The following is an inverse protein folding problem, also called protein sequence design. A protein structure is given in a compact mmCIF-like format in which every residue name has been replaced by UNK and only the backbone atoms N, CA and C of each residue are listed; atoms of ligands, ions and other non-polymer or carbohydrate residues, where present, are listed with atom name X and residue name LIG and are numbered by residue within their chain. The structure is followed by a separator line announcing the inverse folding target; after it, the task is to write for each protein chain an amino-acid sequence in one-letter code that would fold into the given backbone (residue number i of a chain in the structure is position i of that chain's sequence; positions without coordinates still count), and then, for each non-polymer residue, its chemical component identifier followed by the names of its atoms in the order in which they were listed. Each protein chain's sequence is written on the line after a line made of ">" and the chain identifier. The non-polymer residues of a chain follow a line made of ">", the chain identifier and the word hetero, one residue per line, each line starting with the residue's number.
data_IF_612996338881
#
_entry.id   IF_612996338881
#
_cell.length_a   1.000
_cell.length_b   1.000
_cell.length_c   1.000
_cell.angle_alpha   90.00
_cell.angle_beta   90.00
_cell.angle_gamma   90.00
#
_symmetry.space_group_name_H-M   'P 1'
#
loop_
_entity.id
_entity.type
_entity.pdbx_description
1 polymer ?
#
# COMPACT_ATOMS: atom_id res chain seq x y z
N UNK A 1 -3.31 -14.25 -6.99
CA UNK A 1 -2.78 -14.53 -8.39
C UNK A 1 -2.01 -14.20 -8.66
N UNK A 2 -0.96 -15.00 -9.78
CA UNK A 2 0.39 -15.11 -9.79
C UNK A 2 -0.10 -14.59 -11.59
N UNK A 3 0.83 -13.76 -12.52
CA UNK A 3 1.04 -13.71 -13.59
C UNK A 3 1.94 -12.80 -13.73
N UNK A 4 2.27 -12.79 -15.51
CA UNK A 4 3.24 -11.99 -15.91
C UNK A 4 3.15 -10.69 -15.71
N UNK A 5 4.33 -10.15 -15.76
CA UNK A 5 4.51 -8.70 -15.72
C UNK A 5 3.35 -7.24 -16.19
N UNK A 6 2.98 -7.70 -17.80
CA UNK A 6 2.29 -6.88 -18.03
C UNK A 6 0.87 -7.41 -17.53
N UNK A 7 -0.21 -8.14 -17.13
CA UNK A 7 -1.03 -8.63 -16.48
C UNK A 7 -1.10 -8.41 -15.16
N UNK A 8 -0.38 -8.58 -14.65
CA UNK A 8 0.22 -8.20 -13.27
C UNK A 8 -0.58 -6.57 -13.28
N UNK A 9 0.11 -5.79 -13.75
CA UNK A 9 0.01 -4.73 -13.94
C UNK A 9 -1.92 -4.61 -14.02
N UNK A 10 -2.13 -4.87 -14.66
CA UNK A 10 -3.34 -4.59 -15.39
C UNK A 10 -4.56 -5.17 -14.24
N UNK A 11 -4.35 -6.50 -13.58
CA UNK A 11 -5.14 -6.35 -12.44
C UNK A 11 -4.91 -6.13 -11.76
N UNK A 12 -3.81 -5.85 -10.94
CA UNK A 12 -3.20 -4.72 -10.08
C UNK A 12 -4.29 -3.46 -10.32
N UNK A 13 -4.28 -3.22 -10.93
CA UNK A 13 -5.38 -1.47 -11.00
C UNK A 13 -6.66 -2.05 -10.98
N UNK A 14 -7.19 -2.45 -11.94
CA UNK A 14 -8.75 -2.84 -11.39
C UNK A 14 -8.86 -3.34 -10.28
N UNK A 15 -7.81 -4.39 -9.09
CA UNK A 15 -8.38 -4.91 -8.28
C UNK A 15 -8.46 -3.98 -7.38
N UNK A 16 -7.76 -2.90 -7.49
CA UNK A 16 -6.90 -1.67 -6.56
C UNK A 16 -8.64 -0.52 -6.76
N UNK A 17 -8.77 -0.44 -8.02
CA UNK A 17 -10.25 0.18 -8.39
C UNK A 17 -10.84 -0.30 -7.32
N UNK A 18 -11.56 -1.53 -7.43
CA UNK A 18 -12.60 -2.38 -6.76
C UNK A 18 -12.64 -2.45 -5.47
N UNK A 19 -11.78 -2.13 -4.46
CA UNK A 19 -11.73 -2.15 -2.91
C UNK A 19 -11.50 -0.52 -2.83
N UNK A 20 -11.83 0.24 -3.61
CA UNK A 20 -11.97 1.60 -2.76
C UNK A 20 -10.53 2.74 -3.84
N UNK A 21 -9.78 2.65 -4.30
CA UNK A 21 -8.83 3.25 -5.70
C UNK A 21 -7.18 2.87 -4.71
N UNK A 22 -6.82 3.95 -5.46
CA UNK A 22 -5.00 3.76 -5.33
C UNK A 22 -4.60 4.40 -4.06
N UNK A 23 -5.40 4.83 -3.38
CA UNK A 23 -5.01 5.63 -1.42
C UNK A 23 -4.88 4.63 -0.90
N UNK A 24 -5.74 3.02 -1.11
CA UNK A 24 -6.01 2.09 0.15
C UNK A 24 -4.21 0.92 0.00
N UNK A 25 -4.45 0.23 -1.23
CA UNK A 25 -3.78 -0.82 -1.31
C UNK A 25 -1.89 -1.06 -1.60
N UNK A 26 -1.54 -1.15 -0.33
CA UNK A 26 -0.24 -1.25 -0.73
C UNK A 26 0.67 -2.22 -1.46
N UNK A 27 1.93 -2.15 -1.72
CA UNK A 27 2.45 -2.91 -2.50
C UNK A 27 4.03 -3.49 -2.11
N UNK A 28 4.35 -4.30 -2.10
CA UNK A 28 5.73 -4.81 -1.84
C UNK A 28 6.43 -5.59 -3.07
N UNK A 29 7.67 -5.53 -3.50
CA UNK A 29 8.52 -5.90 -4.33
C UNK A 29 9.84 -6.61 -3.46
N UNK A 30 9.61 -8.15 -3.68
CA UNK A 30 10.75 -9.16 -3.18
C UNK A 30 12.05 -9.60 -3.75
N UNK A 31 12.86 -9.18 -3.58
CA UNK A 31 13.88 -9.91 -4.15
C UNK A 31 14.84 -10.52 -3.62
N UNK A 32 15.94 -11.71 -4.01
CA UNK A 32 16.57 -12.01 -3.12
C UNK A 32 17.02 -12.06 -1.94
N UNK A 33 17.60 -10.61 -1.77
CA UNK A 33 18.50 -10.38 -0.47
C UNK A 33 17.64 -8.74 0.07
N UNK A 34 16.55 -8.51 -0.91
CA UNK A 34 16.78 -7.19 -0.70
C UNK A 34 14.81 -6.94 -1.07
N UNK A 35 14.44 -5.77 -0.56
CA UNK A 35 13.02 -6.00 -0.41
C UNK A 35 12.40 -4.21 -0.67
N UNK A 36 11.58 -3.97 -1.28
CA UNK A 36 10.87 -2.22 -1.49
C UNK A 36 9.53 -2.32 -1.04
N UNK A 37 9.18 -1.71 -0.18
CA UNK A 37 7.29 -1.55 -0.01
C UNK A 37 7.13 -0.22 -0.85
N UNK A 38 5.79 0.28 -0.84
CA UNK A 38 5.61 1.35 -1.95
C UNK A 38 3.89 1.07 -2.25
N UNK A 39 3.39 2.14 -2.45
CA UNK A 39 2.07 1.84 -3.20
C UNK A 39 1.55 0.94 -4.21
N UNK A 40 0.59 0.56 -3.84
CA UNK A 40 0.65 -0.55 -5.31
C UNK A 40 0.29 0.10 -6.52
N UNK A 41 -0.21 0.79 -6.88
CA UNK A 41 -0.85 1.39 -8.32
C UNK A 41 0.42 2.37 -9.01
N UNK A 42 1.54 2.62 -7.83
CA UNK A 42 2.42 3.49 -8.26
C UNK A 42 2.30 4.67 -9.16
N UNK A 43 1.51 5.63 -8.47
CA UNK A 43 0.87 6.90 -8.43
C UNK A 43 1.88 7.71 -8.09
N UNK A 44 2.36 8.44 -8.80
CA UNK A 44 3.21 9.73 -8.41
C UNK A 44 2.21 10.93 -7.94
N UNK A 45 0.66 10.98 -7.92
CA UNK A 45 0.18 12.15 -7.29
C UNK A 45 0.27 13.63 -7.60
N UNK A 46 1.07 13.78 -8.72
CA UNK A 46 1.60 15.14 -8.90
C UNK A 46 0.30 16.02 -8.98
N UNK A 47 -0.87 16.05 -9.36
CA UNK A 47 -1.76 16.72 -10.01
C UNK A 47 -2.31 17.43 -8.04
N UNK A 48 -2.12 16.60 -7.11
CA UNK A 48 -2.71 16.13 -5.80
C UNK A 48 -1.71 16.90 -4.79
N UNK A 49 -0.46 17.08 -4.77
CA UNK A 49 0.82 17.28 -4.29
C UNK A 49 1.07 18.67 -4.07
N UNK A 50 1.37 18.66 -2.18
CA UNK A 50 1.32 19.70 -1.68
C UNK A 50 -0.15 20.31 -1.46
N UNK A 51 -1.23 19.75 -1.43
CA UNK A 51 -2.08 19.96 -0.89
C UNK A 51 -3.28 19.63 0.35
N UNK A 52 -2.43 18.35 1.05
CA UNK A 52 -2.70 18.27 2.30
C UNK A 52 -4.09 16.84 1.74
N UNK A 53 -4.89 16.96 0.87
CA UNK A 53 -5.48 15.74 0.27
C UNK A 53 -5.31 14.67 -0.14
N UNK A 54 -3.74 14.33 0.27
CA UNK A 54 -3.94 12.82 -0.57
C UNK A 54 -4.15 11.87 0.48
N UNK A 55 -4.47 10.50 0.03
CA UNK A 55 -4.58 9.53 1.39
C UNK A 55 -3.84 8.21 1.48
N UNK A 56 -3.05 8.82 2.92
CA UNK A 56 -2.13 8.28 3.61
C UNK A 56 -1.97 6.56 3.97
N UNK A 57 -2.88 6.05 3.61
CA UNK A 57 -3.66 4.87 3.92
C UNK A 57 -2.56 4.12 3.27
N UNK A 58 -2.53 3.44 1.92
CA UNK A 58 -1.63 2.67 1.13
C UNK A 58 -0.32 2.63 1.76
N UNK A 59 0.45 4.21 1.45
CA UNK A 59 2.00 4.20 2.14
C UNK A 59 2.13 3.71 3.54
N UNK A 60 1.04 3.84 4.73
CA UNK A 60 1.52 3.65 5.97
C UNK A 60 1.12 1.73 6.32
N UNK A 61 0.38 1.39 5.10
CA UNK A 61 0.13 -0.02 5.60
C UNK A 61 1.27 -0.84 5.00
N UNK A 62 1.83 0.10 3.42
CA UNK A 62 3.17 -0.59 3.29
C UNK A 62 4.43 -0.54 3.91
N UNK A 63 4.49 0.52 4.86
CA UNK A 63 5.18 0.67 6.05
C UNK A 63 4.97 -0.79 6.89
N UNK A 64 3.48 -0.58 7.24
CA UNK A 64 3.33 -2.30 7.85
C UNK A 64 3.71 -3.04 7.46
N UNK A 65 3.46 -4.10 6.05
CA UNK A 65 4.77 -4.47 5.09
C UNK A 65 6.15 -4.96 5.59
N UNK A 66 6.71 -3.53 5.74
CA UNK A 66 8.31 -3.16 5.60
C UNK A 66 8.41 -3.29 7.09
N UNK A 67 7.74 -3.26 8.28
CA UNK A 67 8.02 -4.05 9.56
C UNK A 67 8.04 -5.09 9.44
N UNK A 68 6.77 -5.83 9.35
CA UNK A 68 6.64 -7.33 9.34
C UNK A 68 8.04 -7.83 8.66
N UNK A 69 8.25 -7.34 7.38
CA UNK A 69 10.18 -7.90 6.84
C UNK A 69 11.22 -7.89 7.72
N UNK A 70 11.31 -6.57 8.53
CA UNK A 70 11.42 -6.70 9.99
C UNK A 70 11.97 -7.12 11.05
N UNK A 71 10.72 -8.22 11.04
CA UNK A 71 10.19 -9.09 12.51
C UNK A 71 9.82 -8.19 13.52
N UNK A 72 9.52 -6.83 13.23
CA UNK A 72 8.91 -6.03 14.34
C UNK A 72 7.22 -5.79 14.05
N UNK A 73 6.91 -7.12 14.56
CA UNK A 73 5.22 -7.37 13.90
C UNK A 73 4.63 -6.58 14.78
N UNK A 74 5.00 -6.65 16.35
CA UNK A 74 4.20 -5.90 17.71
C UNK A 74 4.25 -3.86 16.91
N UNK A 75 4.58 -3.34 16.32
CA UNK A 75 4.82 -2.10 15.56
C UNK A 75 4.18 -2.30 14.56
N UNK A 76 3.77 -3.39 13.66
CA UNK A 76 3.25 -3.23 12.32
C UNK A 76 1.79 -3.60 12.74
N UNK A 77 1.48 -3.98 13.56
CA UNK A 77 -0.05 -4.65 13.91
C UNK A 77 -0.74 -3.19 14.85
N UNK A 78 0.61 -2.75 15.42
CA UNK A 78 -0.33 -1.58 16.26
C UNK A 78 -0.73 -0.46 15.42
N UNK A 79 0.38 -0.01 14.67
CA UNK A 79 0.19 0.68 13.03
C UNK A 79 -1.25 0.24 12.24
N UNK A 80 -0.84 -0.86 12.26
CA UNK A 80 -2.09 -1.28 10.99
C UNK A 80 -3.73 -0.85 11.87
N UNK A 81 -3.62 -1.22 13.01
CA UNK A 81 -5.33 -0.95 13.51
C UNK A 81 -5.44 -0.21 13.45
N UNK A 82 -4.68 0.78 14.57
CA UNK A 82 -4.73 2.51 14.34
C UNK A 82 -5.18 3.07 12.71
N UNK A 83 -4.69 2.79 11.67
CA UNK A 83 -5.27 2.79 10.43
C UNK A 83 -5.97 2.49 9.20
N UNK A 84 -6.25 0.81 10.26
CA UNK A 84 -7.93 0.69 9.35
C UNK A 84 -9.01 1.06 10.90
N UNK A 85 -8.72 1.27 11.90
CA UNK A 85 -10.07 2.30 12.64
C UNK A 85 -10.03 3.59 12.13
N UNK A 86 -9.50 4.02 11.60
CA UNK A 86 -9.51 5.33 10.94
C UNK A 86 -10.33 5.61 10.06
N UNK A 87 -10.48 4.25 8.80
CA UNK A 87 -10.97 4.04 8.00
C UNK A 87 -12.59 4.19 8.30
N UNK A 88 -13.01 3.46 9.26
CA UNK A 88 -14.55 3.28 10.42
C UNK A 88 -15.11 3.98 11.09
N UNK A 89 -14.32 5.35 10.77
CA UNK A 89 -14.56 6.73 11.36
C UNK A 89 -15.59 7.39 10.12
N UNK A 90 -16.73 8.02 11.02
CA UNK A 90 -17.66 8.55 9.84
C UNK A 90 -17.67 9.90 9.27
#
# INVERSE_FOLDING_TARGET
>A
MVMPNLYGNIVNNVCAGLVGGPGLVPGANYGHDYAVFETATRNTGKSIANRNIANPTAALLAACMMLDHLRLHSYATTIRQAVLASLDDP
#
